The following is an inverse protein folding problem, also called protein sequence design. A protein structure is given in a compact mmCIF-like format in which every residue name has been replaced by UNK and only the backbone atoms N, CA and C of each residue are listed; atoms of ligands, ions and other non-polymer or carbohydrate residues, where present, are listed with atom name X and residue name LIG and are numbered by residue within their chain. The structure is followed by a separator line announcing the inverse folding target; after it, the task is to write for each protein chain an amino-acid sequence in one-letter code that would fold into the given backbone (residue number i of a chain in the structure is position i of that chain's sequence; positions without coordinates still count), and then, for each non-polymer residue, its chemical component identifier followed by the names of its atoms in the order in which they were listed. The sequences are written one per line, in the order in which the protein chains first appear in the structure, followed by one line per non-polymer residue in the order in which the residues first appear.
data_IF_799767525990
#
_entry.id   IF_799767525990
#
_cell.length_a   1.000
_cell.length_b   1.000
_cell.length_c   1.000
_cell.angle_alpha   90.00
_cell.angle_beta   90.00
_cell.angle_gamma   90.00
#
_symmetry.space_group_name_H-M   'P 1'
#
loop_
_entity.id
_entity.type
_entity.pdbx_description
1 polymer ?
#
# COMPACT_ATOMS: atom_id res chain seq x y z
N UNK A 1 -0.20 34.50 -16.73
CA UNK A 1 0.04 35.47 -15.60
C UNK A 1 -0.97 35.56 -14.65
N UNK A 2 -2.24 36.07 -15.32
CA UNK A 2 -2.90 36.11 -14.01
C UNK A 2 -3.32 35.20 -13.02
N UNK A 3 -3.61 34.19 -13.72
CA UNK A 3 -4.39 32.58 -13.20
C UNK A 3 -3.31 32.04 -12.45
N UNK A 4 -1.59 32.17 -12.63
CA UNK A 4 -0.62 31.82 -11.94
C UNK A 4 -0.69 32.36 -11.06
N UNK A 5 -0.89 33.57 -10.49
CA UNK A 5 -0.68 34.52 -9.45
C UNK A 5 -1.87 34.02 -8.55
N UNK A 6 -2.95 33.92 -9.07
CA UNK A 6 -4.43 33.18 -7.92
C UNK A 6 -4.09 31.84 -7.39
N UNK A 7 -3.69 31.27 -8.15
CA UNK A 7 -3.38 30.10 -7.69
C UNK A 7 -2.07 29.58 -6.37
N UNK A 8 -1.02 30.62 -6.67
CA UNK A 8 -0.09 31.07 -5.59
C UNK A 8 -0.77 31.79 -4.33
N UNK A 9 -1.57 32.83 -4.34
CA UNK A 9 -2.43 33.47 -3.28
C UNK A 9 -3.36 32.69 -2.77
N UNK A 10 -4.32 32.30 -3.58
CA UNK A 10 -4.98 31.05 -2.76
C UNK A 10 -4.49 30.13 -1.99
N UNK A 11 -3.59 29.38 -2.44
CA UNK A 11 -3.16 27.93 -2.18
C UNK A 11 -1.99 28.43 -1.01
N UNK A 12 -1.02 29.15 -0.95
CA UNK A 12 -0.11 29.79 -0.50
C UNK A 12 -0.15 31.06 1.07
N UNK A 13 -1.41 31.17 1.33
CA UNK A 13 -1.93 32.26 2.56
C UNK A 13 -2.39 31.13 3.54
N UNK A 14 -3.62 30.13 3.10
CA UNK A 14 -3.74 29.32 4.30
C UNK A 14 -3.12 28.30 4.60
N UNK A 15 -2.51 27.55 3.87
CA UNK A 15 -1.07 26.90 4.16
C UNK A 15 0.42 27.21 3.83
N UNK A 16 0.78 28.25 4.82
CA UNK A 16 1.43 28.87 4.54
C UNK A 16 3.16 27.92 5.67
N UNK A 17 2.80 27.40 6.20
CA UNK A 17 3.20 26.82 6.80
C UNK A 17 3.84 25.10 6.20
N UNK A 18 3.09 24.69 5.36
CA UNK A 18 2.74 23.59 4.36
C UNK A 18 3.82 23.84 3.46
N UNK A 19 3.53 25.24 2.82
CA UNK A 19 4.41 25.69 1.72
C UNK A 19 6.30 25.89 1.90
N UNK A 20 5.78 26.61 2.82
CA UNK A 20 7.43 26.52 3.84
C UNK A 20 8.13 25.39 4.30
N UNK A 21 7.60 24.50 4.32
CA UNK A 21 8.21 23.14 4.70
C UNK A 21 8.66 22.42 3.33
N UNK A 22 7.50 22.58 2.39
CA UNK A 22 7.74 21.92 1.01
C UNK A 22 9.08 22.69 0.46
N UNK A 23 9.20 24.11 0.55
CA UNK A 23 9.99 24.94 0.05
C UNK A 23 11.15 24.61 0.92
N UNK A 24 11.60 24.23 2.05
CA UNK A 24 12.59 24.16 3.24
C UNK A 24 13.06 22.70 3.13
N UNK A 25 12.02 21.72 2.76
CA UNK A 25 13.15 20.71 2.41
C UNK A 25 12.82 20.34 0.89
N UNK A 26 13.08 21.12 -0.04
CA UNK A 26 13.47 20.90 -1.20
C UNK A 26 14.49 20.07 -1.80
N UNK A 27 15.94 20.14 -1.00
CA UNK A 27 17.14 19.34 -0.93
C UNK A 27 16.79 17.83 -0.61
N UNK A 28 15.93 17.53 0.20
CA UNK A 28 15.11 16.07 0.53
C UNK A 28 14.36 15.98 -0.33
N UNK A 29 13.33 16.42 -0.56
CA UNK A 29 12.10 16.37 -1.70
C UNK A 29 12.98 16.51 -3.05
N UNK A 30 14.00 16.57 -3.48
CA UNK A 30 14.63 16.41 -4.80
C UNK A 30 15.37 15.05 -4.63
N UNK A 31 16.01 14.83 -3.56
CA UNK A 31 16.65 13.06 -3.32
C UNK A 31 15.56 12.35 -3.53
N UNK A 32 15.63 11.66 -4.96
CA UNK A 32 14.71 10.65 -5.41
C UNK A 32 13.94 11.27 -6.64
N UNK A 33 14.04 12.37 -7.00
CA UNK A 33 13.12 12.91 -8.27
C UNK A 33 13.77 12.37 -9.71
N UNK A 34 14.88 12.26 -9.86
CA UNK A 34 16.17 11.96 -10.86
C UNK A 34 15.89 10.31 -11.21
N UNK A 35 15.03 9.72 -9.98
CA UNK A 35 14.89 8.47 -10.32
C UNK A 35 13.62 7.98 -10.76
N UNK A 36 12.46 9.36 -10.40
CA UNK A 36 10.72 9.07 -10.78
C UNK A 36 11.24 9.28 -12.33
N UNK A 37 11.79 9.84 -12.82
CA UNK A 37 12.16 10.25 -14.31
C UNK A 37 12.43 8.49 -15.08
N UNK A 38 13.59 8.14 -13.95
CA UNK A 38 13.87 6.76 -14.92
C UNK A 38 12.84 5.48 -14.91
N UNK A 39 12.38 5.58 -14.12
CA UNK A 39 11.00 4.40 -13.28
C UNK A 39 9.71 4.45 -14.63
N UNK A 40 9.72 5.33 -15.35
CA UNK A 40 8.59 5.53 -16.14
C UNK A 40 8.66 4.50 -17.58
N UNK A 41 9.99 4.28 -17.96
CA UNK A 41 10.40 3.77 -19.14
C UNK A 41 10.88 1.94 -18.13
N UNK A 42 10.79 0.76 -19.22
CA UNK A 42 11.23 -0.45 -18.74
C UNK A 42 12.84 -0.22 -19.00
N UNK A 43 13.58 0.66 -19.95
CA UNK A 43 15.26 0.82 -19.57
C UNK A 43 15.40 1.76 -18.17
N UNK A 44 14.76 2.91 -17.98
CA UNK A 44 15.17 3.33 -17.10
C UNK A 44 15.13 2.92 -15.71
N UNK A 45 13.89 1.64 -15.38
CA UNK A 45 14.05 0.82 -14.42
C UNK A 45 15.30 -0.08 -14.31
N UNK A 46 15.22 -0.18 -15.91
CA UNK A 46 16.23 -1.26 -15.51
C UNK A 46 17.87 -0.86 -15.24
N UNK A 47 18.06 0.27 -15.64
CA UNK A 47 19.51 1.31 -15.75
C UNK A 47 19.71 1.96 -14.34
N UNK A 48 17.98 2.29 -13.75
CA UNK A 48 18.19 2.37 -11.98
C UNK A 48 18.12 0.98 -10.65
N UNK A 49 17.50 -0.25 -11.55
CA UNK A 49 18.27 -1.04 -10.61
C UNK A 49 19.39 -1.79 -10.82
N UNK A 50 20.02 -1.53 -12.44
CA UNK A 50 21.97 -1.57 -12.08
C UNK A 50 22.63 -0.78 -11.38
N UNK A 51 21.82 0.56 -11.24
CA UNK A 51 22.68 1.45 -10.57
C UNK A 51 22.65 1.37 -8.72
N UNK A 52 21.64 0.79 -8.55
CA UNK A 52 20.73 0.63 -7.17
C UNK A 52 20.52 -0.99 -6.29
N UNK A 53 21.74 -1.68 -6.72
CA UNK A 53 21.28 -3.34 -6.54
C UNK A 53 20.73 -3.74 -5.04
N UNK A 54 21.15 -2.90 -3.72
CA UNK A 54 21.12 -2.81 -2.58
C UNK A 54 19.29 -2.30 -2.39
N UNK A 55 18.46 -1.76 -3.15
CA UNK A 55 16.99 -1.16 -2.88
C UNK A 55 16.09 -2.65 -3.49
N UNK A 56 16.77 -3.96 -3.88
CA UNK A 56 15.60 -5.20 -4.46
C UNK A 56 16.39 -6.52 -4.58
N UNK A 57 15.23 -7.06 -4.45
CA UNK A 57 15.44 -8.52 -4.56
C UNK A 57 14.47 -8.80 -5.82
N UNK A 58 14.58 -10.18 -6.60
CA UNK A 58 13.70 -10.24 -7.61
C UNK A 58 13.97 -12.24 -6.77
N UNK A 59 12.79 -12.48 -7.35
CA UNK A 59 12.48 -14.20 -6.88
C UNK A 59 11.63 -14.57 -7.89
N UNK A 60 12.16 -15.19 -8.96
CA UNK A 60 11.32 -15.53 -10.23
C UNK A 60 11.32 -17.19 -10.46
N UNK A 61 10.58 -18.16 -10.40
CA UNK A 61 10.88 -19.65 -10.41
C UNK A 61 9.41 -20.70 -10.43
N UNK A 62 9.92 -21.25 -11.68
CA UNK A 62 8.40 -22.37 -11.86
C UNK A 62 8.69 -23.39 -10.31
N UNK A 63 7.13 -23.45 -10.10
CA UNK A 63 7.36 -24.27 -8.56
C UNK A 63 7.36 -25.87 -9.06
N UNK A 64 7.43 -25.75 -10.04
CA UNK A 64 7.62 -27.67 -10.43
C UNK A 64 9.14 -28.17 -10.85
N UNK A 65 9.70 -26.45 -11.07
CA UNK A 65 11.62 -26.84 -11.15
C UNK A 65 12.08 -25.49 -10.34
N UNK A 66 11.90 -25.42 -8.88
CA UNK A 66 12.35 -23.90 -8.74
C UNK A 66 14.18 -23.58 -8.95
N UNK A 67 14.67 -24.69 -8.90
CA UNK A 67 15.85 -24.90 -9.09
C UNK A 67 16.26 -24.06 -10.24
N UNK A 68 15.48 -24.14 -11.52
CA UNK A 68 15.66 -23.47 -12.50
C UNK A 68 15.43 -21.93 -12.67
N UNK A 69 15.08 -21.91 -11.48
CA UNK A 69 14.63 -20.08 -11.65
C UNK A 69 16.01 -18.83 -11.57
N UNK A 70 15.17 -17.40 -11.61
CA UNK A 70 15.95 -16.20 -11.02
C UNK A 70 15.93 -16.04 -9.68
N UNK A 71 17.13 -15.85 -9.23
CA UNK A 71 16.97 -15.52 -7.83
C UNK A 71 18.39 -14.59 -7.47
N UNK A 72 17.52 -13.25 -7.56
CA UNK A 72 18.49 -12.24 -6.85
C UNK A 72 17.96 -11.51 -5.67
N UNK A 73 19.09 -11.49 -4.57
CA UNK A 73 19.06 -11.06 -3.42
C UNK A 73 17.83 -11.39 -2.51
N UNK A 74 17.79 -13.25 -3.06
CA UNK A 74 16.53 -13.91 -2.42
C UNK A 74 16.39 -13.69 -0.90
N UNK A 75 17.37 -14.18 -0.49
CA UNK A 75 17.66 -14.05 1.21
C UNK A 75 17.63 -12.97 1.69
N UNK A 76 17.92 -11.92 1.22
CA UNK A 76 18.30 -10.41 2.06
C UNK A 76 16.58 -9.93 2.01
N UNK A 77 16.38 -9.48 3.57
CA UNK A 77 14.86 -9.33 4.16
C UNK A 77 14.95 -7.63 4.01
N UNK A 78 13.67 -8.14 3.44
CA UNK A 78 13.36 -6.66 3.18
C UNK A 78 11.81 -5.98 3.53
N UNK A 79 11.22 -4.89 3.16
CA UNK A 79 10.18 -4.63 3.94
C UNK A 79 9.28 -4.91 2.79
N UNK A 80 7.93 -5.88 3.59
CA UNK A 80 7.36 -6.25 2.92
C UNK A 80 5.69 -5.40 2.53
N UNK A 81 5.40 -4.42 3.28
CA UNK A 81 4.40 -3.69 3.17
C UNK A 81 3.20 -4.44 3.41
N UNK A 82 2.12 -4.29 2.38
CA UNK A 82 0.74 -4.80 2.48
C UNK A 82 0.70 -6.01 2.48
N UNK A 83 2.22 -7.01 1.80
CA UNK A 83 2.54 -8.49 1.18
C UNK A 83 2.16 -9.30 2.76
N UNK A 84 2.64 -8.53 3.93
CA UNK A 84 2.20 -9.22 4.71
C UNK A 84 1.25 -9.27 5.35
N UNK A 85 -0.43 -8.82 4.27
CA UNK A 85 -1.67 -9.10 4.68
C UNK A 85 -1.62 -10.97 4.29
N UNK A 86 -0.77 -11.17 3.52
CA UNK A 86 -0.78 -12.89 3.28
C UNK A 86 -0.40 -13.58 3.90
N UNK A 87 0.10 -13.46 4.88
CA UNK A 87 0.49 -14.37 6.71
C UNK A 87 -1.18 -14.24 7.33
N UNK A 88 -2.21 -13.09 7.61
CA UNK A 88 -2.86 -12.94 7.85
C UNK A 88 -4.19 -13.63 7.46
N UNK A 89 -4.57 -13.68 5.95
CA UNK A 89 -5.43 -14.60 4.81
C UNK A 89 -4.71 -16.21 5.30
N UNK A 90 -3.79 -16.81 5.13
CA UNK A 90 -3.18 -18.12 5.45
C UNK A 90 -3.29 -18.07 6.86
N UNK A 91 -3.90 -17.28 8.11
CA UNK A 91 -3.97 -17.84 9.62
C UNK A 91 -5.49 -17.57 9.10
N UNK A 92 -6.18 -16.90 8.80
CA UNK A 92 -7.44 -16.90 8.58
C UNK A 92 -8.41 -17.64 8.26
N UNK A 93 -7.64 -18.56 6.82
CA UNK A 93 -8.37 -19.44 6.42
C UNK A 93 -8.20 -20.97 7.09
N UNK A 94 -7.03 -21.30 8.03
CA UNK A 94 -5.97 -21.92 9.02
C UNK A 94 -7.45 -22.25 9.68
N UNK A 95 -7.95 -21.01 9.91
CA UNK A 95 -8.49 -20.63 11.59
C UNK A 95 -10.32 -21.36 11.09
N UNK A 96 -11.02 -20.62 10.14
CA UNK A 96 -12.08 -21.48 9.10
C UNK A 96 -12.14 -22.56 9.23
N UNK A 97 -10.92 -23.42 9.02
CA UNK A 97 -11.20 -24.78 8.24
C UNK A 97 -10.78 -25.39 9.64
N UNK A 98 -10.01 -25.03 10.94
CA UNK A 98 -10.74 -25.71 12.08
C UNK A 98 -12.12 -25.30 12.76
N UNK A 99 -12.51 -24.45 12.58
CA UNK A 99 -14.21 -24.36 12.72
C UNK A 99 -13.84 -22.78 14.01
N UNK A 100 -12.94 -22.44 14.40
CA UNK A 100 -12.27 -21.58 15.39
C UNK A 100 -13.06 -19.91 14.85
N UNK A 101 -12.95 -19.43 13.76
CA UNK A 101 -13.65 -18.29 13.18
C UNK A 101 -14.83 -18.77 12.48
N UNK A 102 -16.01 -18.08 12.01
CA UNK A 102 -17.14 -18.22 11.25
C UNK A 102 -16.87 -17.23 10.05
N UNK A 103 -16.78 -18.00 8.78
CA UNK A 103 -16.45 -16.69 8.05
C UNK A 103 -18.16 -15.70 8.04
N UNK A 104 -18.98 -16.26 8.65
CA UNK A 104 -20.28 -15.75 7.75
C UNK A 104 -20.69 -14.48 9.49
N UNK A 105 -19.40 -14.17 10.03
CA UNK A 105 -19.24 -13.63 11.45
C UNK A 105 -19.27 -12.15 11.08
N UNK A 106 -20.65 -11.86 11.51
CA UNK A 106 -21.43 -10.26 11.70
C UNK A 106 -20.24 -9.37 11.73
N UNK A 107 -19.54 -8.22 11.02
CA UNK A 107 -18.93 -7.23 11.39
C UNK A 107 -19.23 -5.91 11.00
N UNK A 108 -18.96 -5.34 11.96
CA UNK A 108 -19.79 -3.68 11.73
C UNK A 108 -18.28 -2.85 11.44
N UNK A 109 -18.65 -1.95 10.04
CA UNK A 109 -17.26 -1.22 9.58
C UNK A 109 -16.56 -0.16 10.48
N UNK A 110 -17.46 0.17 11.72
CA UNK A 110 -17.31 1.07 12.67
C UNK A 110 -16.35 0.45 13.92
N UNK A 111 -16.36 -1.02 13.58
CA UNK A 111 -15.16 -1.95 14.37
C UNK A 111 -14.07 -1.98 13.59
N UNK A 112 -13.73 -2.03 12.87
CA UNK A 112 -12.49 -1.90 11.59
C UNK A 112 -11.56 -0.67 12.01
N UNK A 113 -12.57 0.61 12.11
CA UNK A 113 -11.79 2.12 12.83
C UNK A 113 -10.83 1.85 13.89
N UNK A 114 -11.22 1.24 14.47
CA UNK A 114 -9.97 0.14 15.62
C UNK A 114 -8.76 0.00 15.28
N UNK A 115 -8.59 -0.61 13.84
CA UNK A 115 -7.25 -1.16 13.50
C UNK A 115 -6.66 -0.16 12.39
N UNK A 116 -7.53 1.35 12.23
CA UNK A 116 -6.82 2.11 11.40
C UNK A 116 -5.68 2.69 11.79
N UNK A 117 -4.42 2.91 10.80
CA UNK A 117 -3.27 3.64 11.14
C UNK A 117 -3.00 4.81 10.35
N UNK A 118 -3.86 5.92 11.12
CA UNK A 118 -3.65 7.41 10.44
C UNK A 118 -2.76 7.48 9.72
N UNK A 119 -2.32 8.52 8.61
CA UNK A 119 -1.09 8.65 7.69
C UNK A 119 0.12 7.80 7.52
N UNK A 120 -0.53 6.43 7.84
CA UNK A 120 0.54 5.17 7.08
C UNK A 120 -0.27 4.58 6.17
N UNK A 121 -1.52 4.04 6.52
CA UNK A 121 -2.19 3.52 5.34
C UNK A 121 -3.71 4.49 4.83
N UNK A 122 -4.17 5.89 5.29
CA UNK A 122 -4.96 6.61 4.72
C UNK A 122 -5.65 6.11 3.70
N UNK A 123 -5.31 6.32 2.10
CA UNK A 123 -5.55 6.08 1.00
C UNK A 123 -5.97 4.71 0.89
N UNK A 124 -5.28 3.97 1.53
CA UNK A 124 -6.01 1.81 0.92
C UNK A 124 -6.77 2.40 2.37
N UNK A 125 -6.80 2.75 3.16
CA UNK A 125 -7.52 2.81 4.22
C UNK A 125 -9.55 3.29 3.68
N UNK A 126 -8.95 4.04 3.08
CA UNK A 126 -10.51 5.06 2.93
C UNK A 126 -10.95 4.06 1.68
N UNK A 127 -10.00 3.88 0.34
CA UNK A 127 -10.44 3.16 -0.76
C UNK A 127 -11.18 1.59 -0.30
N UNK A 128 -10.68 0.71 0.86
CA UNK A 128 -11.48 -0.10 1.46
C UNK A 128 -12.82 0.04 2.05
N UNK A 129 -12.92 1.12 2.76
CA UNK A 129 -14.06 1.40 3.19
C UNK A 129 -15.05 1.66 2.64
N UNK A 130 -14.80 2.50 1.26
CA UNK A 130 -15.70 2.64 -0.23
C UNK A 130 -15.46 1.21 -0.19
N UNK A 131 -15.44 0.50 -0.59
CA UNK A 131 -15.56 -0.82 -1.05
C UNK A 131 -16.37 -1.50 0.15
N UNK A 132 -16.03 -1.25 0.98
CA UNK A 132 -17.09 -2.03 2.51
C UNK A 132 -18.56 -1.77 2.27
N UNK A 133 -18.68 -0.29 2.58
CA UNK A 133 -20.02 0.44 2.41
C UNK A 133 -20.78 0.17 1.20
N UNK A 134 -20.01 0.06 -0.22
CA UNK A 134 -20.78 -0.59 -1.56
C UNK A 134 -21.31 -1.90 -1.69
N UNK A 135 -21.07 -2.72 -0.19
CA UNK A 135 -21.22 -3.74 -0.24
C UNK A 135 -21.86 -4.24 0.76
N UNK A 136 -21.70 -3.19 1.85
CA UNK A 136 -22.48 -3.51 2.63
C UNK A 136 -23.82 -3.23 3.10
N UNK A 137 -25.03 -4.34 3.78
CA UNK A 137 -26.31 -3.80 4.39
C UNK A 137 -26.22 -3.03 5.64
N UNK A 138 -26.68 -1.72 6.15
CA UNK A 138 -26.49 -0.99 6.93
C UNK A 138 -25.50 -0.84 7.62
N UNK A 139 -24.21 -0.95 6.94
CA UNK A 139 -22.81 -0.80 7.39
C UNK A 139 -22.06 -2.22 8.24
N UNK A 140 -23.14 -3.39 8.01
CA UNK A 140 -22.50 -5.08 8.33
C UNK A 140 -22.29 -5.56 7.10
N UNK A 141 -21.45 -6.46 7.24
CA UNK A 141 -20.61 -7.50 6.92
C UNK A 141 -20.34 -8.08 7.08
N UNK A 142 -20.22 -9.56 6.36
CA UNK A 142 -19.03 -10.56 6.71
C UNK A 142 -17.89 -10.57 6.90
N UNK A 143 -17.46 -11.71 7.91
CA UNK A 143 -15.89 -11.49 8.25
C UNK A 143 -15.17 -11.67 7.01
N UNK A 144 -15.74 -12.58 6.09
CA UNK A 144 -15.26 -12.87 4.44
C UNK A 144 -14.99 -11.92 3.74
N UNK A 145 -16.14 -10.78 3.68
CA UNK A 145 -16.16 -10.19 2.89
C UNK A 145 -15.24 -8.78 3.49
N UNK A 146 -14.86 -8.65 4.71
CA UNK A 146 -13.98 -7.73 5.27
C UNK A 146 -12.30 -8.01 5.09
N UNK A 147 -12.24 -9.67 5.11
CA UNK A 147 -10.54 -10.19 4.73
C UNK A 147 -10.80 -10.29 3.31
N UNK A 148 -11.88 -10.12 2.69
CA UNK A 148 -11.71 -10.32 1.14
C UNK A 148 -11.07 -8.94 0.81
N UNK A 149 -12.29 -7.80 0.95
CA UNK A 149 -11.45 -6.52 0.71
C UNK A 149 -9.85 -5.71 1.20
N UNK A 150 -9.75 -6.47 2.29
CA UNK A 150 -8.20 -6.27 3.24
C UNK A 150 -7.01 -6.67 1.79
N UNK A 151 -7.62 -7.72 1.24
CA UNK A 151 -6.59 -8.41 0.18
C UNK A 151 -7.24 -7.48 -1.62
N UNK A 152 -8.11 -7.00 -1.73
CA UNK A 152 -8.27 -6.37 -2.76
C UNK A 152 -7.61 -5.30 -2.85
N UNK A 153 -8.30 -4.42 -1.73
CA UNK A 153 -7.59 -2.97 -2.00
C UNK A 153 -5.67 -2.79 -0.95
N UNK A 154 -5.52 -3.86 -0.76
CA UNK A 154 -4.04 -3.62 0.17
C UNK A 154 -3.87 -2.86 1.60
N UNK A 155 -5.62 -2.90 1.73
CA UNK A 155 -5.58 -1.85 3.28
C UNK A 155 -4.61 -2.92 4.42
N UNK A 156 -3.96 -2.10 4.83
CA UNK A 156 -3.18 -2.56 5.99
C UNK A 156 -3.70 -2.35 7.48
N UNK A 157 -4.62 -3.74 8.10
CA UNK A 157 -5.51 -3.69 9.14
C UNK A 157 -6.70 -3.60 9.19
N UNK A 158 -8.06 -4.41 8.10
CA UNK A 158 -9.09 -4.17 8.16
C UNK A 158 -9.33 -5.23 9.03
#
# INVERSE_FOLDING_TARGET
MAATIVIVLAAGIPNYSAFKTLFSNTDGMREGYEYVEKTFSLRGLTEFIGEHPEYMSVVSFNVDEPDSGIYYGADIPRAQGAISNLFLLIEYERQVLEGKIDPDEPVQISDIDRFFLPQISENAYNSSVELLEAESEDGVLTLDEAVATMIASNGLAI
#
